data_IF_043409091219
#
_entry.id   IF_043409091219
#
_cell.length_a   1.000
_cell.length_b   1.000
_cell.length_c   1.000
_cell.angle_alpha   90.00
_cell.angle_beta   90.00
_cell.angle_gamma   90.00
#
_symmetry.space_group_name_H-M   'P 1'
#
loop_
_entity.id
_entity.type
_entity.pdbx_description
1 polymer ?
#
# COMPACT_ATOMS: atom_id res chain seq x y z
N UNK A 1 18.24 7.22 -14.87
CA UNK A 1 17.46 6.97 -13.56
C UNK A 1 16.90 5.71 -13.97
N UNK A 2 17.31 4.84 -13.27
CA UNK A 2 17.17 3.26 -13.28
C UNK A 2 16.98 2.46 -11.96
N UNK A 3 15.76 2.63 -11.50
CA UNK A 3 15.68 2.24 -10.26
C UNK A 3 14.07 2.32 -10.05
N UNK A 4 13.65 1.17 -9.27
CA UNK A 4 12.03 1.27 -9.01
C UNK A 4 11.39 1.89 -8.62
N UNK A 5 9.93 2.20 -9.32
CA UNK A 5 9.28 3.33 -9.16
C UNK A 5 9.02 4.36 -7.60
N UNK A 6 8.54 3.35 -7.09
CA UNK A 6 7.95 3.39 -5.75
C UNK A 6 9.47 3.78 -4.71
N UNK A 7 9.94 4.52 -3.55
CA UNK A 7 10.80 4.71 -3.19
C UNK A 7 10.46 4.57 -1.76
N UNK A 8 9.27 4.97 -0.94
CA UNK A 8 8.83 4.50 0.34
C UNK A 8 7.64 4.26 0.39
N UNK A 9 7.29 3.60 1.60
CA UNK A 9 5.54 3.74 1.67
C UNK A 9 5.66 3.99 3.40
N UNK A 10 4.30 4.54 3.69
CA UNK A 10 3.92 4.50 4.96
C UNK A 10 2.47 4.52 5.12
N UNK A 11 2.33 3.89 6.60
CA UNK A 11 0.98 3.92 6.94
C UNK A 11 0.45 4.97 7.71
N UNK A 12 -0.54 5.40 7.58
CA UNK A 12 -1.00 7.00 8.49
C UNK A 12 -2.59 6.27 8.83
N UNK A 13 -2.92 6.87 9.90
CA UNK A 13 -4.39 7.31 10.59
C UNK A 13 -5.29 6.99 9.80
N UNK A 14 -6.49 6.03 9.96
CA UNK A 14 -7.28 6.02 9.30
C UNK A 14 -7.36 5.06 7.91
N UNK A 15 -6.50 4.35 7.92
CA UNK A 15 -6.00 3.56 6.89
C UNK A 15 -5.84 4.60 5.26
N UNK A 16 -4.87 5.40 5.92
CA UNK A 16 -4.21 6.08 4.42
C UNK A 16 -2.95 5.79 4.27
N UNK A 17 -2.70 5.17 2.83
CA UNK A 17 -1.37 5.43 2.85
C UNK A 17 -0.36 5.57 1.81
N UNK A 18 0.38 6.35 2.60
CA UNK A 18 1.22 7.52 1.79
C UNK A 18 2.68 6.39 0.87
N UNK A 19 1.94 6.77 -0.05
CA UNK A 19 3.55 6.10 -1.60
C UNK A 19 4.75 7.53 -2.02
N UNK A 20 5.57 7.54 -1.74
CA UNK A 20 6.43 8.32 -2.02
C UNK A 20 7.24 7.56 -2.94
N UNK A 21 6.80 8.73 -4.43
CA UNK A 21 7.73 8.11 -5.83
C UNK A 21 9.30 8.44 -5.56
N UNK A 22 10.06 8.17 -6.60
CA UNK A 22 11.27 8.83 -6.86
C UNK A 22 11.37 9.75 -7.93
N UNK A 23 10.10 10.03 -8.30
CA UNK A 23 10.30 11.32 -8.74
C UNK A 23 10.01 12.34 -8.22
N UNK A 24 9.91 12.00 -6.86
CA UNK A 24 9.73 13.22 -5.33
C UNK A 24 7.83 13.79 -5.74
N UNK A 25 7.26 12.61 -6.70
CA UNK A 25 5.98 12.80 -6.09
C UNK A 25 5.56 11.99 -4.82
N UNK A 26 4.11 12.66 -4.35
CA UNK A 26 3.16 11.22 -3.44
C UNK A 26 2.19 11.27 -3.76
N UNK A 27 1.62 9.86 -3.55
CA UNK A 27 0.11 9.84 -4.02
C UNK A 27 -0.31 9.36 -1.94
N UNK A 28 -1.34 9.66 -1.79
CA UNK A 28 -2.46 9.44 -0.61
C UNK A 28 -3.39 8.72 -1.12
N UNK A 29 -3.44 7.72 -0.44
CA UNK A 29 -4.54 7.03 -0.67
C UNK A 29 -5.29 6.18 0.50
N UNK A 30 -6.48 6.20 0.31
CA UNK A 30 -7.76 6.08 1.16
C UNK A 30 -8.05 4.83 0.66
N UNK A 31 -7.34 3.72 1.91
CA UNK A 31 -7.64 2.24 1.78
C UNK A 31 -9.08 1.88 2.23
N UNK A 32 -9.87 2.59 3.02
CA UNK A 32 -10.94 2.26 3.37
C UNK A 32 -12.29 1.68 2.93
N UNK A 33 -12.32 1.95 1.81
CA UNK A 33 -13.71 1.12 0.90
C UNK A 33 -12.57 -0.21 0.68
N UNK A 34 -11.24 -0.20 0.55
CA UNK A 34 -10.86 -2.03 -0.33
C UNK A 34 -10.96 -2.69 1.05
N UNK A 35 -11.33 -2.17 2.98
CA UNK A 35 -10.76 -3.24 3.78
C UNK A 35 -12.10 -3.68 3.85
N UNK A 36 -12.90 -3.72 2.98
CA UNK A 36 -14.25 -4.27 3.02
C UNK A 36 -14.04 -5.92 1.95
N UNK A 37 -13.30 -5.85 0.84
CA UNK A 37 -12.95 -6.84 0.28
C UNK A 37 -11.98 -7.90 1.18
N UNK A 38 -12.25 -9.35 -0.18
CA UNK A 38 -11.88 -10.63 0.48
C UNK A 38 -10.07 -10.24 0.26
N UNK A 39 -9.76 -9.62 -0.66
CA UNK A 39 -8.30 -8.87 -0.53
C UNK A 39 -7.39 -8.63 0.31
N UNK A 40 -8.14 -7.46 0.72
CA UNK A 40 -7.32 -6.14 1.78
C UNK A 40 -8.37 -6.74 3.36
N UNK A 41 -9.37 -7.02 3.74
CA UNK A 41 -9.55 -7.41 4.74
C UNK A 41 -8.99 -7.36 5.88
N UNK A 42 -7.82 -8.32 5.79
CA UNK A 42 -6.92 -8.41 6.65
C UNK A 42 -6.55 -6.99 7.67
N UNK A 43 -5.83 -5.97 6.52
CA UNK A 43 -5.70 -4.81 6.75
C UNK A 43 -6.64 -4.06 7.97
N UNK A 44 -7.91 -4.41 8.18
CA UNK A 44 -8.46 -3.95 9.28
C UNK A 44 -7.71 -3.91 10.87
N UNK A 45 -6.84 -5.07 11.15
CA UNK A 45 -5.92 -5.17 12.11
C UNK A 45 -4.91 -4.76 11.89
N UNK A 46 -4.43 -3.03 12.64
CA UNK A 46 -4.04 -2.10 12.74
C UNK A 46 -2.24 -2.62 12.83
N UNK A 47 -2.26 -3.86 13.48
CA UNK A 47 -0.39 -4.35 13.33
C UNK A 47 -0.22 -5.00 11.88
N UNK A 48 -1.23 -5.71 11.17
CA UNK A 48 -0.97 -5.90 9.61
C UNK A 48 -0.95 -4.55 9.18
N UNK A 49 -1.73 -3.41 9.35
CA UNK A 49 -2.32 -2.39 8.43
C UNK A 49 -0.53 -1.50 8.78
N UNK A 50 -0.01 -1.60 9.71
CA UNK A 50 1.38 -1.08 10.14
C UNK A 50 2.89 -2.05 9.76
N UNK A 51 2.17 -2.59 9.21
CA UNK A 51 3.60 -3.43 8.72
C UNK A 51 4.02 -3.45 7.18
N UNK A 52 3.32 -2.34 6.50
CA UNK A 52 3.78 -2.20 5.03
C UNK A 52 5.27 -1.97 5.06
N UNK A 53 5.41 -2.70 3.53
CA UNK A 53 6.69 -2.51 3.11
C UNK A 53 6.43 -2.11 1.48
N UNK A 54 8.35 -1.91 0.72
CA UNK A 54 7.66 -2.14 -0.39
C UNK A 54 9.13 -2.53 -1.17
N UNK A 55 9.39 -3.81 -2.13
CA UNK A 55 10.74 -3.98 -3.05
C UNK A 55 10.93 -2.60 -3.75
N UNK A 56 9.85 -1.51 -3.89
CA UNK A 56 9.85 -0.36 -4.50
C UNK A 56 9.28 -0.73 -6.30
N UNK A 57 8.41 -1.89 -6.05
CA UNK A 57 7.59 -2.26 -7.11
C UNK A 57 6.06 -2.80 -6.75
N UNK A 58 6.25 -3.09 -5.63
CA UNK A 58 5.05 -4.01 -5.14
C UNK A 58 4.83 -3.70 -3.41
N UNK A 59 3.67 -3.09 -2.86
CA UNK A 59 3.80 -2.99 -1.39
C UNK A 59 2.63 -4.18 -0.71
N UNK A 60 3.38 -4.44 0.48
CA UNK A 60 3.41 -5.74 0.98
C UNK A 60 3.25 -5.26 2.69
N UNK A 61 1.92 -6.40 3.06
CA UNK A 61 1.71 -6.31 4.54
C UNK A 61 1.49 -7.69 4.40
N UNK A 62 2.25 -8.14 5.52
CA UNK A 62 2.50 -9.63 6.26
C UNK A 62 1.34 -9.45 7.70
N UNK A 63 0.30 -10.63 8.19
CA UNK A 63 -0.15 -10.94 9.08
C UNK A 63 0.46 -12.24 9.54
N UNK A 64 -0.12 -12.16 11.23
CA UNK A 64 0.58 -13.13 12.41
C UNK A 64 1.20 -14.14 11.65
N UNK A 65 0.27 -14.76 10.88
CA UNK A 65 0.58 -16.11 10.27
C UNK A 65 1.63 -16.11 8.81
N UNK A 66 2.16 -14.99 8.76
CA UNK A 66 3.38 -14.51 7.53
C UNK A 66 2.24 -14.38 6.17
N UNK A 67 1.11 -14.64 6.10
CA UNK A 67 0.43 -14.50 4.67
C UNK A 67 0.32 -13.06 4.29
N UNK A 68 1.23 -12.63 2.89
CA UNK A 68 1.18 -11.52 2.14
C UNK A 68 -0.01 -10.92 1.40
N UNK A 69 -0.40 -9.72 1.84
CA UNK A 69 -1.30 -9.07 1.27
C UNK A 69 -0.39 -7.95 0.28
N UNK A 70 -0.76 -7.91 -1.00
CA UNK A 70 0.15 -7.33 -1.68
C UNK A 70 -0.61 -6.13 -2.54
N UNK A 71 -0.09 -5.12 -3.08
CA UNK A 71 -0.48 -3.91 -4.10
C UNK A 71 0.65 -3.92 -4.85
N UNK A 72 0.32 -4.05 -6.31
CA UNK A 72 1.41 -3.91 -7.45
C UNK A 72 1.32 -1.86 -7.73
N UNK A 73 2.62 -1.95 -7.90
CA UNK A 73 2.53 -0.33 -8.42
C UNK A 73 1.74 0.20 -9.18
N UNK A 74 1.32 -0.47 -10.55
CA UNK A 74 0.38 0.29 -10.93
C UNK A 74 -1.19 -0.03 -10.60
N UNK A 75 -1.34 -0.47 -9.63
CA UNK A 75 -2.85 -0.49 -8.95
C UNK A 75 -2.77 0.54 -7.72
N UNK A 76 -1.32 1.01 -7.64
CA UNK A 76 -1.73 2.89 -6.35
C UNK A 76 -2.12 3.93 -7.66
N UNK A 77 -1.98 3.53 -8.93
CA UNK A 77 -2.28 4.64 -9.78
C UNK A 77 -3.57 4.24 -10.10
N UNK A 78 -4.21 3.54 -10.31
CA UNK A 78 -5.55 3.09 -10.67
C UNK A 78 -6.67 3.27 -9.35
N UNK A 79 -5.88 2.57 -8.44
CA UNK A 79 -6.83 3.53 -6.96
C UNK A 79 -7.00 4.49 -6.69
N UNK A 80 -6.06 6.07 -7.36
CA UNK A 80 -5.55 7.11 -6.91
C UNK A 80 -7.11 7.76 -8.19
N UNK A 81 -6.79 6.91 -9.53
CA UNK A 81 -7.66 7.53 -10.53
C UNK A 81 -9.02 7.48 -10.39
N UNK A 82 -9.85 6.26 -9.57
CA UNK A 82 -10.91 6.26 -9.36
C UNK A 82 -11.27 5.08 -10.65
N UNK A 83 -10.30 4.82 -11.29
CA UNK A 83 -10.60 3.95 -12.28
C UNK A 83 -10.71 2.35 -12.03
#
# INVERSE_FOLDING_TARGET
>A
MTGPPIKSVAAHRGYILRVEWRNGSATLLNMRPKLQSLRFGALRDEAVWKSVTTDGRTIRWIDAMGFPYEMAEYEVNQFASGL
#
